data_IF_833832130466
#
_entry.id   IF_833832130466
#
_cell.length_a   1.000
_cell.length_b   1.000
_cell.length_c   1.000
_cell.angle_alpha   90.00
_cell.angle_beta   90.00
_cell.angle_gamma   90.00
#
_symmetry.space_group_name_H-M   'P 1'
#
loop_
_entity.id
_entity.type
_entity.pdbx_description
1 polymer ?
#
# COMPACT_ATOMS: atom_id res chain seq x y z
N UNK A 1 21.25 12.31 -0.06
CA UNK A 1 19.73 12.47 -0.33
C UNK A 1 19.73 11.19 -0.68
N UNK A 2 20.20 11.10 -1.88
CA UNK A 2 19.15 9.53 -2.63
C UNK A 2 20.31 8.12 -1.81
N UNK A 3 21.55 8.49 -1.08
CA UNK A 3 22.12 7.11 -0.51
C UNK A 3 21.02 6.63 0.78
N UNK A 4 20.63 7.52 1.44
CA UNK A 4 19.52 7.12 2.82
C UNK A 4 18.54 6.47 2.03
N UNK A 5 17.91 6.83 0.71
CA UNK A 5 16.79 5.91 -0.03
C UNK A 5 17.06 4.76 -0.11
N UNK A 6 18.15 4.74 -1.11
CA UNK A 6 18.49 3.09 -1.40
C UNK A 6 18.77 2.20 -0.32
N UNK A 7 19.19 3.15 0.84
CA UNK A 7 19.51 1.97 1.97
C UNK A 7 18.39 1.73 2.99
N UNK A 8 17.03 2.54 2.33
CA UNK A 8 16.36 1.73 3.26
C UNK A 8 15.15 0.89 2.47
N UNK A 9 15.22 1.17 1.54
CA UNK A 9 14.71 0.23 -0.02
C UNK A 9 15.37 -1.51 0.73
N UNK A 10 16.76 -1.25 0.41
CA UNK A 10 17.66 -2.79 -0.04
C UNK A 10 16.96 -3.34 1.77
N UNK A 11 16.23 -2.95 3.00
CA UNK A 11 16.12 -3.20 4.10
C UNK A 11 15.10 -4.09 4.06
N UNK A 12 13.64 -3.50 3.51
CA UNK A 12 12.00 -3.46 2.90
C UNK A 12 12.15 -4.94 3.49
N UNK A 13 12.45 -6.14 2.42
CA UNK A 13 11.96 -7.44 1.83
C UNK A 13 12.33 -7.92 3.72
N UNK A 14 13.67 -7.36 4.08
CA UNK A 14 14.12 -8.28 5.41
C UNK A 14 13.58 -7.93 6.11
N UNK A 15 13.12 -6.88 6.59
CA UNK A 15 12.36 -6.37 7.74
C UNK A 15 10.63 -6.65 7.75
N UNK A 16 10.27 -6.69 6.34
CA UNK A 16 8.77 -7.26 6.20
C UNK A 16 8.91 -9.11 6.57
N UNK A 17 9.87 -9.91 6.19
CA UNK A 17 10.32 -11.21 6.49
C UNK A 17 10.02 -11.36 8.20
N UNK A 18 10.27 -10.49 8.69
CA UNK A 18 10.68 -10.88 10.42
C UNK A 18 9.73 -10.01 10.93
N UNK A 19 9.26 -9.47 10.36
CA UNK A 19 7.80 -8.76 11.10
C UNK A 19 6.16 -9.77 10.86
N UNK A 20 6.31 -10.38 9.73
CA UNK A 20 5.55 -11.36 9.18
C UNK A 20 4.27 -10.93 9.37
N UNK A 21 3.53 -9.52 9.50
CA UNK A 21 2.79 -8.72 9.26
C UNK A 21 2.71 -7.41 9.21
N UNK A 22 1.99 -6.76 8.18
CA UNK A 22 1.78 -4.95 7.60
C UNK A 22 0.05 -4.83 7.91
N UNK A 23 0.45 -3.81 8.92
CA UNK A 23 -1.07 -3.27 9.24
C UNK A 23 -1.35 -2.19 8.10
N UNK A 24 -1.94 -2.20 7.23
CA UNK A 24 -2.63 -1.56 6.09
C UNK A 24 -3.86 -0.49 6.68
N UNK A 25 -3.62 0.60 7.23
CA UNK A 25 -4.50 1.61 7.96
C UNK A 25 -5.05 2.14 6.29
N UNK A 26 -6.61 2.07 6.39
CA UNK A 26 -7.23 2.55 5.55
C UNK A 26 -8.06 3.37 5.62
N UNK A 27 -7.98 5.14 5.24
CA UNK A 27 -8.79 5.95 5.49
C UNK A 27 -8.72 7.11 4.38
N UNK A 28 -9.99 7.23 4.06
CA UNK A 28 -11.34 6.74 4.05
C UNK A 28 -11.15 5.55 3.12
N UNK A 29 -11.56 4.57 3.39
CA UNK A 29 -11.77 2.84 2.57
C UNK A 29 -12.27 3.08 1.53
N UNK A 30 -13.07 3.78 1.13
CA UNK A 30 -13.53 4.21 -0.90
C UNK A 30 -12.13 4.48 -1.41
N UNK A 31 -11.11 5.37 -0.95
CA UNK A 31 -10.38 5.84 -2.01
C UNK A 31 -9.06 5.74 -0.94
N UNK A 32 -8.17 4.89 -0.57
CA UNK A 32 -7.29 4.79 1.09
C UNK A 32 -6.17 5.59 0.38
N UNK A 33 -6.16 6.46 1.22
CA UNK A 33 -4.77 7.74 0.56
C UNK A 33 -3.42 6.70 1.12
N UNK A 34 -3.12 5.96 1.75
CA UNK A 34 -2.39 4.76 1.24
C UNK A 34 -2.15 4.17 0.15
N UNK A 35 -3.12 4.08 -0.62
CA UNK A 35 -2.84 3.37 -2.08
C UNK A 35 -2.43 4.09 -3.02
N UNK A 36 -2.33 5.30 -3.01
CA UNK A 36 -1.93 7.18 -3.54
C UNK A 36 -0.24 6.91 -3.44
N UNK A 37 0.31 6.16 -1.94
CA UNK A 37 1.79 6.58 -2.28
C UNK A 37 2.59 5.63 -2.67
N UNK A 38 3.52 6.10 -3.37
CA UNK A 38 4.66 5.02 -3.58
C UNK A 38 5.51 4.42 -2.98
N UNK A 39 5.63 4.83 -1.56
CA UNK A 39 5.96 3.87 -0.36
C UNK A 39 5.48 3.08 -0.25
N UNK A 40 3.81 3.08 0.08
CA UNK A 40 3.13 2.18 0.26
C UNK A 40 2.78 0.96 -0.59
N UNK A 41 3.00 1.34 -1.79
CA UNK A 41 2.28 0.70 -2.59
C UNK A 41 3.99 -0.50 -3.14
N UNK A 42 5.15 0.21 -2.95
CA UNK A 42 6.77 -0.66 -2.99
C UNK A 42 6.44 -1.69 -1.86
N UNK A 43 6.08 -1.29 -0.29
CA UNK A 43 5.95 -2.22 0.72
C UNK A 43 4.93 -3.06 0.65
N UNK A 44 3.58 -2.63 0.16
CA UNK A 44 2.41 -4.00 -0.25
C UNK A 44 3.55 -5.05 -1.02
N UNK A 45 4.14 -4.62 -2.32
CA UNK A 45 4.20 -5.41 -3.17
C UNK A 45 5.26 -6.70 -2.46
N UNK A 46 5.95 -5.77 -1.58
CA UNK A 46 7.29 -6.65 -1.08
C UNK A 46 6.62 -7.93 -0.07
N UNK A 47 5.60 -6.75 0.88
CA UNK A 47 4.56 -8.04 1.75
C UNK A 47 4.23 -9.28 0.72
N UNK A 48 3.34 -8.84 -0.03
CA UNK A 48 3.15 -9.84 -1.00
C UNK A 48 3.77 -10.87 -1.56
N UNK A 49 5.28 -10.45 -1.86
CA UNK A 49 6.55 -11.44 -2.30
C UNK A 49 6.71 -11.49 -1.09
N UNK A 50 6.79 -11.67 -0.16
CA UNK A 50 7.40 -12.29 1.18
C UNK A 50 6.14 -12.95 1.61
N UNK A 51 5.61 -13.14 0.85
CA UNK A 51 3.72 -13.69 2.12
C UNK A 51 3.48 -13.17 3.01
N UNK A 52 3.60 -12.45 3.52
CA UNK A 52 3.62 -11.57 4.75
C UNK A 52 1.98 -11.15 5.21
N UNK A 53 1.06 -11.18 5.83
CA UNK A 53 0.05 -11.11 6.41
C UNK A 53 -0.28 -9.40 6.18
N UNK A 54 -1.00 -8.95 5.54
CA UNK A 54 -1.97 -7.84 5.28
C UNK A 54 -3.00 -7.94 5.95
N UNK A 55 -3.16 -6.81 7.08
CA UNK A 55 -4.16 -6.33 7.48
C UNK A 55 -4.87 -5.34 7.31
N UNK A 56 -5.93 -4.90 7.11
CA UNK A 56 -6.50 -3.91 6.65
C UNK A 56 -7.14 -2.98 8.24
N UNK A 57 -7.01 -2.15 8.72
CA UNK A 57 -7.70 -1.24 9.68
C UNK A 57 -7.69 -0.25 9.25
N UNK A 58 -8.84 0.10 9.60
CA UNK A 58 -9.67 1.11 9.64
C UNK A 58 -10.01 2.19 11.26
N UNK A 59 -10.74 3.14 11.11
CA UNK A 59 -11.72 3.95 12.54
C UNK A 59 -12.98 3.18 12.28
N UNK A 60 -13.79 3.16 13.41
CA UNK A 60 -14.72 2.45 13.92
C UNK A 60 -15.80 2.88 12.69
N UNK A 61 -15.63 3.93 12.43
CA UNK A 61 -16.81 4.56 11.37
C UNK A 61 -16.62 4.43 10.07
N UNK A 62 -15.59 4.43 9.60
CA UNK A 62 -15.11 3.27 8.06
C UNK A 62 -15.05 1.79 8.35
N UNK A 63 -14.81 1.15 9.49
CA UNK A 63 -15.12 -0.05 9.63
C UNK A 63 -16.87 -0.54 9.45
N UNK A 64 -17.62 0.18 9.55
CA UNK A 64 -18.71 0.28 9.84
C UNK A 64 -19.76 0.64 8.42
N UNK A 65 -19.08 1.27 8.30
CA UNK A 65 -19.72 2.02 6.55
C UNK A 65 -18.83 0.80 5.52
N UNK A 66 -17.64 0.21 5.51
CA UNK A 66 -16.98 -0.99 4.75
C UNK A 66 -17.91 -2.06 4.70
N UNK A 67 -18.24 -2.69 6.14
CA UNK A 67 -18.96 -3.66 6.64
C UNK A 67 -20.62 -3.76 6.00
N UNK A 68 -21.27 -2.46 6.04
CA UNK A 68 -21.96 -1.90 5.68
C UNK A 68 -22.67 -2.62 3.62
N UNK A 69 -21.32 -2.36 3.03
CA UNK A 69 -20.82 -1.91 1.48
C UNK A 69 -20.69 -3.31 1.21
N UNK A 70 -19.64 -4.35 2.08
CA UNK A 70 -19.36 -5.81 1.92
C UNK A 70 -21.02 -6.07 1.35
N UNK A 71 -22.60 -5.81 2.03
CA UNK A 71 -23.04 -6.55 1.74
C UNK A 71 -24.50 -5.65 0.96
N UNK A 72 -24.21 -4.25 0.96
CA UNK A 72 -25.27 -3.32 -0.08
C UNK A 72 -24.40 -3.38 -1.17
N UNK A 73 -23.23 -3.06 -1.51
CA UNK A 73 -22.44 -2.80 -2.47
C UNK A 73 -21.23 -3.20 -3.08
N UNK A 74 -20.88 -4.86 -2.93
CA UNK A 74 -19.74 -5.17 -3.02
C UNK A 74 -18.64 -5.31 -3.84
N UNK A 75 -19.51 -4.40 -5.07
CA UNK A 75 -18.83 -4.03 -6.20
C UNK A 75 -18.08 -2.20 -5.91
N UNK A 76 -18.08 -1.44 -4.88
CA UNK A 76 -17.53 -0.73 -4.27
C UNK A 76 -16.59 -1.17 -3.51
N UNK A 77 -16.62 -2.08 -2.61
CA UNK A 77 -15.97 -2.64 -2.09
C UNK A 77 -14.42 -3.68 -3.12
N UNK A 78 -14.81 -4.26 -3.78
CA UNK A 78 -14.00 -4.64 -5.03
C UNK A 78 -13.11 -3.16 -5.32
N UNK A 79 -13.71 -2.27 -5.98
CA UNK A 79 -13.26 -1.55 -6.75
C UNK A 79 -12.44 -0.86 -5.51
N UNK A 80 -12.69 -0.56 -4.96
CA UNK A 80 -11.79 0.10 -3.94
C UNK A 80 -10.38 -0.56 -3.61
N UNK A 81 -10.43 -1.74 -3.77
CA UNK A 81 -9.47 -2.92 -3.37
C UNK A 81 -8.05 -2.64 -4.57
N UNK A 82 -9.39 -2.83 -5.58
CA UNK A 82 -8.73 -3.58 -7.29
C UNK A 82 -7.85 -2.46 -7.97
N UNK A 83 -8.59 -1.29 -8.07
CA UNK A 83 -8.09 -0.05 -8.75
C UNK A 83 -6.55 0.53 -8.56
N UNK A 84 -6.11 -0.07 -7.77
CA UNK A 84 -4.39 0.08 -7.56
C UNK A 84 -3.42 0.55 -8.84
N UNK A 85 -3.57 1.49 -9.23
CA UNK A 85 -2.43 1.94 -10.50
C UNK A 85 -1.37 2.73 -9.65
N UNK A 86 0.06 2.02 -9.88
CA UNK A 86 0.69 2.59 -8.90
C UNK A 86 1.93 3.82 -10.23
N UNK A 87 1.04 3.86 -11.29
CA UNK A 87 1.76 5.18 -12.39
C UNK A 87 1.08 6.59 -12.04
N UNK A 88 0.02 6.57 -10.94
CA UNK A 88 -0.60 7.69 -10.71
C UNK A 88 0.00 8.16 -9.60
N UNK A 89 0.90 7.05 -8.55
CA UNK A 89 1.21 7.17 -7.17
C UNK A 89 2.42 8.66 -6.68
N UNK A 90 2.05 9.19 -5.58
CA UNK A 90 2.67 9.87 -5.15
C UNK A 90 3.81 9.66 -3.92
N UNK A 91 4.88 10.85 -4.34
CA UNK A 91 5.56 10.95 -2.95
C UNK A 91 6.11 12.32 -2.95
N UNK A 92 6.44 12.99 -1.72
CA UNK A 92 6.69 14.11 -1.29
C UNK A 92 7.92 14.65 -2.09
N UNK A 93 9.17 13.88 -2.06
CA UNK A 93 10.44 13.83 -2.86
C UNK A 93 10.12 13.05 -4.34
N UNK A 94 10.32 13.83 -5.18
CA UNK A 94 10.23 13.25 -6.99
C UNK A 94 11.26 12.42 -7.23
N UNK A 95 12.16 12.60 -6.65
CA UNK A 95 13.49 11.55 -7.22
C UNK A 95 12.92 10.48 -6.54
N UNK A 96 12.68 10.27 -5.51
CA UNK A 96 11.82 8.78 -4.81
C UNK A 96 10.67 8.41 -5.36
N UNK A 97 9.84 9.23 -6.00
CA UNK A 97 8.87 8.63 -6.87
C UNK A 97 9.33 8.62 -8.00
N UNK A 98 10.08 8.64 -8.99
CA UNK A 98 10.61 8.19 -10.10
C UNK A 98 11.34 6.76 -9.70
N UNK A 99 12.00 6.98 -8.84
CA UNK A 99 13.09 5.36 -8.33
C UNK A 99 12.38 4.37 -8.10
N UNK A 100 11.09 4.43 -7.26
CA UNK A 100 10.35 3.65 -6.60
C UNK A 100 10.03 2.96 -7.68
N UNK A 101 9.05 4.27 -8.79
CA UNK A 101 7.90 3.44 -9.85
C UNK A 101 8.93 2.60 -10.70
N UNK A 102 10.37 3.12 -10.75
CA UNK A 102 10.82 2.18 -11.64
C UNK A 102 10.97 0.64 -11.40
N UNK A 103 11.37 0.55 -9.84
CA UNK A 103 11.65 -0.83 -9.16
C UNK A 103 10.29 -1.63 -8.93
N UNK A 104 8.86 -0.88 -9.10
CA UNK A 104 7.92 -1.75 -9.07
C UNK A 104 7.21 -1.72 -10.40
N UNK A 105 7.72 -1.14 -11.53
CA UNK A 105 7.83 -1.71 -12.84
C UNK A 105 8.72 -3.03 -13.51
N UNK A 106 9.64 -3.38 -12.73
CA UNK A 106 11.03 -4.19 -12.63
C UNK A 106 10.75 -5.43 -12.54
N UNK A 107 10.11 -5.79 -11.69
CA UNK A 107 8.99 -6.92 -10.54
C UNK A 107 8.10 -7.99 -11.43
#
# INVERSE_FOLDING_TARGET
>A
PQSRIVSSIQHIPRLLTAIGCVALVVDPWRQPECLTRVWCLLELLHAFQARCDVRLTMCREERAAFHRALHSDYAAVQAALTTIDARGAQASVEADRRLILSLIETQ
#
